data_IF_622450462660
#
_entry.id   IF_622450462660
#
_cell.length_a   1.000
_cell.length_b   1.000
_cell.length_c   1.000
_cell.angle_alpha   90.00
_cell.angle_beta   90.00
_cell.angle_gamma   90.00
#
_symmetry.space_group_name_H-M   'P 1'
#
loop_
_entity.id
_entity.type
_entity.pdbx_description
1 polymer ?
#
# COMPACT_ATOMS: atom_id res chain seq x y z
N UNK A 1 -16.65 24.41 5.16
CA UNK A 1 -16.89 23.31 4.67
C UNK A 1 -15.79 22.62 4.56
N UNK A 2 -15.52 21.27 5.08
CA UNK A 2 -14.66 20.66 4.82
C UNK A 2 -14.78 19.93 2.98
N UNK A 3 -13.68 19.79 2.19
CA UNK A 3 -13.78 19.44 0.33
C UNK A 3 -14.33 17.95 1.09
N UNK A 4 -15.21 17.64 0.58
CA UNK A 4 -15.61 15.91 0.61
C UNK A 4 -14.46 15.19 -0.39
N UNK A 5 -14.04 14.33 0.20
CA UNK A 5 -13.12 13.41 -0.84
C UNK A 5 -13.79 12.90 -1.60
N UNK A 6 -12.99 12.74 -2.92
CA UNK A 6 -13.73 12.17 -4.04
C UNK A 6 -13.27 10.97 -4.52
N UNK A 7 -14.19 10.22 -5.15
CA UNK A 7 -14.11 9.02 -5.95
C UNK A 7 -13.26 9.59 -7.25
N UNK A 8 -12.31 8.31 -7.29
CA UNK A 8 -11.99 8.73 -8.43
C UNK A 8 -10.83 7.19 -8.95
N UNK A 9 -10.11 6.93 -9.88
CA UNK A 9 -9.74 5.77 -10.53
C UNK A 9 -8.56 6.62 -12.02
N UNK A 10 -7.09 5.82 -11.32
CA UNK A 10 -6.06 6.39 -11.94
C UNK A 10 -5.79 5.18 -12.66
N UNK A 11 -5.15 5.55 -14.41
CA UNK A 11 -5.00 4.40 -15.18
C UNK A 11 -3.37 4.07 -14.45
N UNK A 12 -2.69 3.19 -15.47
CA UNK A 12 -1.24 2.74 -14.86
C UNK A 12 -0.70 3.71 -15.16
N UNK A 13 0.01 4.43 -14.40
CA UNK A 13 1.36 5.78 -15.29
C UNK A 13 0.43 7.10 -14.62
N UNK A 14 -0.91 7.62 -14.57
CA UNK A 14 -1.56 8.66 -14.18
C UNK A 14 -1.19 8.46 -12.12
N UNK A 15 -1.26 9.91 -12.60
CA UNK A 15 -1.11 10.18 -10.71
C UNK A 15 -1.70 11.65 -10.71
N UNK A 16 -1.97 12.37 -9.16
CA UNK A 16 -2.55 13.49 -9.05
C UNK A 16 -1.10 14.52 -9.29
N UNK A 17 0.36 14.05 -8.84
CA UNK A 17 1.22 14.68 -9.09
C UNK A 17 2.12 14.07 -9.10
N UNK A 18 3.47 14.01 -10.15
CA UNK A 18 4.53 13.65 -10.10
C UNK A 18 5.77 14.20 -9.51
N UNK A 19 6.79 14.02 -8.85
CA UNK A 19 7.98 14.40 -9.05
C UNK A 19 9.14 14.00 -9.15
N UNK A 20 10.62 14.15 -9.10
CA UNK A 20 11.38 13.98 -9.32
C UNK A 20 12.25 14.19 -7.91
N UNK A 21 12.46 13.00 -7.12
CA UNK A 21 13.28 13.54 -5.52
C UNK A 21 14.56 12.28 -5.49
N UNK A 22 15.46 13.07 -5.47
CA UNK A 22 16.75 12.26 -5.15
C UNK A 22 17.39 11.18 -6.40
N UNK A 23 16.72 11.45 -7.78
CA UNK A 23 16.54 10.64 -8.97
C UNK A 23 15.64 9.21 -9.13
N UNK A 24 14.93 9.46 -8.38
CA UNK A 24 13.53 8.54 -8.40
C UNK A 24 12.20 9.03 -8.49
N UNK A 25 11.36 8.44 -9.40
CA UNK A 25 10.10 9.03 -9.92
C UNK A 25 8.96 8.72 -8.77
N UNK A 26 8.25 9.84 -7.92
CA UNK A 26 7.49 9.49 -6.89
C UNK A 26 5.99 10.00 -7.52
N UNK A 27 5.30 9.00 -7.53
CA UNK A 27 4.03 9.25 -8.37
C UNK A 27 2.27 9.22 -7.04
N UNK A 28 2.61 10.53 -6.78
CA UNK A 28 1.39 10.82 -5.91
C UNK A 28 -0.17 10.44 -6.46
N UNK A 29 -0.63 8.87 -5.59
CA UNK A 29 -1.80 8.47 -6.33
C UNK A 29 -3.02 8.73 -5.18
N UNK A 30 -2.63 8.87 -4.57
CA UNK A 30 -3.68 9.89 -3.25
C UNK A 30 -3.04 10.54 -2.43
N UNK A 31 -3.58 12.01 -2.00
CA UNK A 31 -3.31 12.78 -1.06
C UNK A 31 -3.95 13.15 0.20
N UNK A 32 -3.93 14.01 1.17
CA UNK A 32 -4.55 14.14 2.23
C UNK A 32 -6.22 14.21 2.36
N UNK A 33 -6.20 15.36 1.44
CA UNK A 33 -7.58 15.53 0.37
C UNK A 33 -8.30 14.08 -0.06
N UNK A 34 -7.26 13.46 -0.66
CA UNK A 34 -8.35 12.29 -1.15
C UNK A 34 -8.72 11.21 -0.40
N UNK A 35 -7.94 11.05 1.25
CA UNK A 35 -8.17 10.33 1.79
C UNK A 35 -8.72 10.67 3.20
N UNK A 36 -8.91 12.13 3.31
CA UNK A 36 -9.80 12.48 4.29
C UNK A 36 -8.95 12.54 5.56
N UNK A 37 -7.17 12.92 4.89
CA UNK A 37 -5.82 12.69 6.19
C UNK A 37 -6.02 11.66 6.48
N UNK A 38 -6.10 10.17 6.52
CA UNK A 38 -5.94 8.70 6.41
C UNK A 38 -4.47 8.51 6.25
N UNK A 39 -4.27 8.57 4.94
CA UNK A 39 -2.42 8.18 4.46
C UNK A 39 -2.45 8.88 2.95
N UNK A 40 -1.32 8.95 2.44
CA UNK A 40 -0.74 9.61 1.08
C UNK A 40 -1.09 7.92 0.54
N UNK A 41 -1.13 7.42 -0.18
CA UNK A 41 -0.92 6.54 -1.36
C UNK A 41 0.48 7.05 -2.63
N UNK A 42 1.35 5.73 -2.68
CA UNK A 42 2.38 6.60 -3.44
C UNK A 42 2.68 5.52 -4.35
N UNK A 43 3.29 5.59 -5.40
CA UNK A 43 4.21 4.55 -6.74
C UNK A 43 5.48 5.30 -6.74
N UNK A 44 6.92 4.49 -6.48
CA UNK A 44 8.12 5.04 -6.55
C UNK A 44 8.53 4.28 -7.72
N UNK A 45 8.93 4.70 -8.75
CA UNK A 45 9.91 4.19 -9.66
C UNK A 45 11.42 4.46 -9.95
N UNK A 46 12.49 3.65 -10.10
CA UNK A 46 14.01 3.98 -9.57
C UNK A 46 14.56 3.26 -10.59
N UNK A 47 16.04 3.73 -10.23
CA UNK A 47 16.90 2.74 -11.56
C UNK A 47 17.79 2.33 -10.11
N UNK A 48 18.69 2.29 -10.55
CA UNK A 48 19.95 1.41 -9.13
C UNK A 48 20.25 3.36 -8.31
N UNK A 49 19.64 2.94 -7.49
CA UNK A 49 20.06 4.28 -6.22
C UNK A 49 21.69 4.25 -6.22
N UNK A 50 22.42 5.18 -6.53
CA UNK A 50 23.91 5.25 -6.27
C UNK A 50 24.28 4.85 -4.58
N UNK A 51 23.28 5.16 -3.64
CA UNK A 51 23.53 4.77 -1.97
C UNK A 51 21.84 4.91 -1.73
N UNK A 52 21.99 4.48 -0.19
CA UNK A 52 20.58 4.48 0.44
C UNK A 52 20.11 5.96 0.64
N UNK A 53 19.14 6.46 0.74
CA UNK A 53 18.00 7.28 1.68
C UNK A 53 18.58 7.46 2.56
N UNK A 54 19.58 8.01 3.29
CA UNK A 54 19.89 8.06 4.69
C UNK A 54 19.04 7.78 6.05
N UNK A 55 19.56 6.62 6.55
CA UNK A 55 18.85 6.17 7.97
C UNK A 55 18.18 7.55 8.90
N UNK A 56 17.03 7.61 8.91
CA UNK A 56 15.66 8.48 9.63
C UNK A 56 14.53 7.83 10.44
N UNK A 57 14.39 8.90 11.32
CA UNK A 57 12.24 8.38 11.75
C UNK A 57 11.77 9.32 11.34
N UNK A 58 10.46 9.27 11.57
CA UNK A 58 8.89 10.05 11.45
C UNK A 58 9.27 10.08 13.10
N UNK A 59 8.22 11.30 13.68
CA UNK A 59 7.46 10.57 14.85
C UNK A 59 6.46 9.83 15.04
N UNK A 60 5.50 10.47 14.10
CA UNK A 60 4.14 10.22 13.59
C UNK A 60 3.78 9.21 12.82
N UNK A 61 4.73 9.36 11.36
CA UNK A 61 4.19 8.40 10.53
C UNK A 61 4.32 6.73 10.15
N UNK A 62 3.46 6.33 9.93
CA UNK A 62 3.20 4.69 9.76
C UNK A 62 3.93 4.57 7.82
N UNK A 63 5.16 3.60 7.62
CA UNK A 63 5.69 3.85 7.04
C UNK A 63 5.27 2.32 6.28
N UNK A 64 4.66 1.89 4.95
CA UNK A 64 4.63 0.75 4.54
C UNK A 64 5.50 0.41 2.68
N UNK A 65 6.10 -0.55 2.69
CA UNK A 65 6.42 -0.71 1.21
C UNK A 65 6.09 -2.30 0.81
N UNK A 66 5.31 -2.22 -0.48
CA UNK A 66 4.60 -3.30 -1.11
C UNK A 66 6.13 -3.51 -2.48
N UNK A 67 7.06 -4.56 -2.91
CA UNK A 67 7.73 -4.14 -3.95
C UNK A 67 7.17 -4.84 -5.00
N UNK A 68 6.77 -3.91 -5.80
CA UNK A 68 5.83 -4.87 -7.20
C UNK A 68 6.74 -5.05 -8.12
N UNK A 69 7.75 -4.59 -8.56
CA UNK A 69 8.89 -5.05 -9.08
C UNK A 69 10.04 -4.82 -8.39
N UNK A 70 11.56 -5.98 -9.27
CA UNK A 70 12.76 -5.61 -8.99
C UNK A 70 13.29 -5.91 -8.13
N UNK A 71 14.07 -5.06 -7.18
CA UNK A 71 14.60 -5.10 -5.73
C UNK A 71 14.73 -4.05 -5.27
N UNK A 72 14.05 -3.82 -3.73
CA UNK A 72 13.94 -3.23 -3.05
C UNK A 72 14.56 -3.04 -1.83
N UNK A 73 16.02 -2.66 -1.44
CA UNK A 73 16.64 -3.22 -0.07
C UNK A 73 15.88 -2.28 0.93
N UNK A 74 15.49 -2.59 1.63
CA UNK A 74 15.12 -1.91 3.25
C UNK A 74 15.95 -2.36 4.20
N UNK A 75 16.39 -1.15 5.19
CA UNK A 75 16.99 -0.97 6.48
C UNK A 75 15.74 -1.02 7.81
N UNK A 76 15.27 -1.61 8.81
CA UNK A 76 14.67 -1.44 10.19
C UNK A 76 15.06 -1.67 11.25
N UNK A 77 15.74 -0.95 12.12
CA UNK A 77 16.51 -1.15 13.10
C UNK A 77 17.90 -1.47 13.08
N UNK A 78 18.35 -3.11 13.69
CA UNK A 78 19.07 -3.68 13.38
C UNK A 78 18.91 -5.08 12.16
N UNK A 79 17.84 -4.82 11.56
CA UNK A 79 17.86 -5.58 10.15
C UNK A 79 17.58 -5.26 8.66
N UNK A 80 18.16 -5.43 7.69
CA UNK A 80 17.96 -5.49 6.97
C UNK A 80 17.75 -6.77 5.85
N UNK A 81 16.76 -6.23 4.61
CA UNK A 81 16.12 -7.55 3.89
C UNK A 81 15.89 -6.35 2.37
N UNK A 82 16.00 -7.88 1.11
CA UNK A 82 16.57 -7.31 -0.03
C UNK A 82 14.98 -7.80 -0.83
N UNK A 83 13.75 -6.85 -0.34
CA UNK A 83 12.23 -6.92 -1.07
C UNK A 83 12.10 -7.31 -2.32
N UNK A 84 11.34 -8.54 -2.69
CA UNK A 84 11.47 -8.75 -3.99
C UNK A 84 9.53 -8.55 -4.42
N UNK A 85 8.92 -9.22 -5.36
CA UNK A 85 7.91 -8.95 -5.86
C UNK A 85 6.82 -9.41 -4.55
N UNK A 86 6.15 -8.49 -4.53
CA UNK A 86 5.27 -8.80 -3.30
C UNK A 86 5.39 -8.80 -1.35
N UNK A 87 6.66 -9.11 -1.32
CA UNK A 87 7.09 -8.97 -0.15
C UNK A 87 6.84 -7.40 0.09
N UNK A 88 6.66 -7.08 1.97
CA UNK A 88 6.18 -6.06 2.20
C UNK A 88 6.91 -5.95 3.57
N UNK A 89 7.29 -4.48 4.15
CA UNK A 89 7.88 -4.04 4.88
C UNK A 89 6.54 -3.32 5.66
N UNK A 90 6.89 -2.56 6.97
CA UNK A 90 6.19 -1.57 7.65
C UNK A 90 7.20 -1.08 8.55
N UNK A 91 7.40 0.11 9.07
CA UNK A 91 7.35 0.87 10.02
C UNK A 91 6.68 1.79 10.72
N UNK A 92 6.70 1.74 12.37
CA UNK A 92 6.21 2.04 12.97
C UNK A 92 6.71 3.73 13.14
N UNK A 93 6.39 4.57 13.92
CA UNK A 93 6.40 5.45 14.51
C UNK A 93 7.96 5.53 15.41
N UNK A 94 8.99 6.17 14.97
CA UNK A 94 9.79 6.52 15.79
C UNK A 94 11.19 5.36 15.52
N UNK A 95 10.85 4.14 14.94
CA UNK A 95 11.68 3.09 14.20
C UNK A 95 12.65 3.34 13.34
N UNK A 96 13.97 3.94 13.14
CA UNK A 96 14.78 4.03 12.13
C UNK A 96 14.98 3.29 11.01
N UNK A 97 15.16 3.70 10.35
CA UNK A 97 14.69 3.00 8.71
C UNK A 97 15.87 3.84 7.86
N UNK A 98 15.44 3.15 6.37
CA UNK A 98 16.54 3.42 5.11
C UNK A 98 15.39 2.51 4.45
N UNK A 99 15.83 3.14 2.95
CA UNK A 99 15.77 2.57 1.74
C UNK A 99 16.52 2.55 0.33
N UNK A 100 16.60 1.62 -0.20
CA UNK A 100 17.96 1.70 -1.31
C UNK A 100 17.06 0.69 -2.88
N UNK A 101 16.92 1.25 -3.91
CA UNK A 101 16.43 0.44 -5.05
C UNK A 101 17.83 -0.32 -5.54
N UNK A 102 18.21 -1.52 -5.53
CA UNK A 102 19.17 -2.33 -5.99
C UNK A 102 19.18 -3.09 -7.13
N UNK A 103 18.23 -2.60 -7.92
CA UNK A 103 17.82 -2.98 -9.57
C UNK A 103 17.78 -2.33 -10.68
N UNK A 104 17.67 -2.34 -11.84
CA UNK A 104 17.99 -1.43 -12.98
C UNK A 104 16.40 -0.55 -13.33
N UNK A 105 15.27 -2.17 -12.31
CA UNK A 105 14.04 -1.55 -12.32
C UNK A 105 13.23 -1.62 -11.54
N UNK A 106 13.23 -0.93 -10.35
CA UNK A 106 12.61 -1.26 -8.84
C UNK A 106 11.26 -0.11 -9.35
N UNK A 107 9.94 -0.71 -8.52
CA UNK A 107 8.82 -0.56 -8.25
C UNK A 107 8.61 -0.94 -6.76
N UNK A 108 8.07 0.37 -6.15
CA UNK A 108 7.21 -0.48 -4.91
C UNK A 108 6.08 0.84 -4.38
N UNK A 109 4.72 0.01 -4.04
CA UNK A 109 3.79 0.65 -3.78
C UNK A 109 3.91 1.39 -2.15
N UNK A 110 3.23 2.31 -1.96
CA UNK A 110 3.83 2.88 -0.41
C UNK A 110 2.62 3.63 0.07
N UNK A 111 1.96 3.33 1.42
CA UNK A 111 0.80 4.61 1.70
C UNK A 111 2.03 4.82 3.39
N UNK A 112 1.95 5.37 3.70
CA UNK A 112 2.14 6.87 4.49
C UNK A 112 0.97 7.02 5.31
N UNK A 113 0.96 6.91 6.57
CA UNK A 113 -0.02 7.20 7.84
C UNK A 113 0.18 8.30 8.58
N UNK A 114 0.03 9.15 9.52
CA UNK A 114 -1.32 9.96 8.26
C UNK A 114 -1.20 10.86 7.17
N UNK A 115 -2.24 11.11 6.64
CA UNK A 115 -2.11 11.63 5.14
C UNK A 115 -1.18 13.47 5.48
N UNK A 116 -0.65 13.74 3.86
CA UNK A 116 -0.31 15.17 4.29
C UNK A 116 1.29 14.85 4.47
N UNK A 117 2.05 13.64 4.63
CA UNK A 117 3.28 13.43 4.71
C UNK A 117 4.01 13.22 3.06
N UNK A 118 3.01 12.57 2.45
CA UNK A 118 3.45 12.74 1.02
C UNK A 118 3.70 14.07 0.48
N UNK A 119 3.10 15.27 0.59
CA UNK A 119 3.72 16.49 0.16
C UNK A 119 5.07 16.77 0.61
N UNK A 120 5.61 15.99 1.21
CA UNK A 120 7.21 16.00 1.50
C UNK A 120 7.70 16.04 0.03
N UNK A 121 7.52 15.00 -0.44
CA UNK A 121 8.28 15.09 -2.09
C UNK A 121 8.24 16.46 -3.18
N UNK A 122 6.24 16.88 -3.16
CA UNK A 122 6.32 18.11 -3.77
C UNK A 122 7.44 19.00 -3.20
N UNK A 123 7.55 19.40 -2.14
CA UNK A 123 8.23 19.87 -1.12
C UNK A 123 9.63 19.78 -1.53
N UNK A 124 10.31 19.11 -1.21
CA UNK A 124 11.95 18.45 -1.44
C UNK A 124 12.44 18.16 -2.80
N UNK A 125 11.10 17.55 -4.15
CA UNK A 125 12.00 17.27 -5.08
C UNK A 125 11.27 18.11 -6.42
N UNK A 126 11.70 18.18 -7.55
CA UNK A 126 10.96 18.95 -8.71
C UNK A 126 9.87 18.56 -9.28
N UNK A 127 8.77 19.46 -9.90
CA UNK A 127 7.94 18.57 -10.55
C UNK A 127 8.26 17.83 -11.97
N UNK A 128 7.44 16.46 -12.18
CA UNK A 128 7.97 15.55 -13.25
C UNK A 128 6.90 15.12 -14.12
N UNK A 129 7.28 16.05 -15.38
CA UNK A 129 6.52 15.51 -16.25
C UNK A 129 6.48 14.64 -17.56
N UNK A 130 7.79 14.26 -17.47
CA UNK A 130 8.68 13.44 -18.71
C UNK A 130 7.95 12.12 -18.45
N UNK A 131 8.06 11.39 -19.55
CA UNK A 131 7.91 9.49 -19.47
C UNK A 131 8.73 9.18 -19.07
N UNK A 132 8.47 8.34 -17.85
CA UNK A 132 9.84 7.42 -17.61
C UNK A 132 10.38 7.88 -16.39
N UNK A 133 11.68 6.98 -15.92
CA UNK A 133 12.58 7.75 -15.54
C UNK A 133 13.76 8.59 -16.15
N UNK A 134 14.52 9.54 -15.36
CA UNK A 134 15.23 10.37 -15.41
C UNK A 134 16.46 10.13 -16.25
N UNK A 135 17.07 10.79 -17.39
CA UNK A 135 18.04 10.46 -17.53
C UNK A 135 19.47 10.06 -16.80
N UNK A 136 20.43 9.12 -17.09
CA UNK A 136 21.91 8.82 -15.92
C UNK A 136 22.62 10.07 -15.39
N UNK A 137 22.28 11.09 -16.40
CA UNK A 137 23.00 12.29 -16.16
C UNK A 137 22.06 13.35 -15.81
N UNK A 138 21.09 13.14 -15.48
CA UNK A 138 19.59 14.16 -14.91
C UNK A 138 20.79 14.71 -13.51
N UNK A 139 21.03 15.87 -12.79
CA UNK A 139 21.80 16.39 -11.82
C UNK A 139 20.67 16.35 -10.38
N UNK A 140 21.39 15.26 -9.52
CA UNK A 140 20.36 15.80 -8.18
C UNK A 140 20.06 16.84 -7.60
N UNK A 141 19.42 17.26 -7.15
CA UNK A 141 18.99 18.90 -6.38
C UNK A 141 18.75 18.47 -5.05
N UNK A 142 19.30 19.19 -4.16
CA UNK A 142 19.23 18.43 -2.60
C UNK A 142 18.69 20.08 -2.38
N UNK A 143 18.87 20.99 -2.72
CA UNK A 143 18.64 22.71 -1.94
C UNK A 143 17.18 22.96 -1.44
N UNK A 144 16.34 21.70 -1.49
CA UNK A 144 14.80 22.32 -0.89
C UNK A 144 14.99 20.82 0.30
N UNK A 145 15.98 20.09 0.21
CA UNK A 145 15.76 18.32 0.93
C UNK A 145 15.70 19.28 2.69
N UNK A 146 16.66 19.76 3.15
CA UNK A 146 16.62 20.37 4.59
C UNK A 146 15.35 21.11 4.91
N UNK A 147 15.35 22.17 4.13
CA UNK A 147 13.96 22.51 4.61
C UNK A 147 12.38 22.14 4.66
N UNK A 148 12.49 20.67 3.33
CA UNK A 148 11.39 20.06 3.55
C UNK A 148 11.66 18.71 4.82
N UNK A 149 12.34 18.23 5.39
CA UNK A 149 12.39 17.35 5.79
C UNK A 149 12.20 17.82 7.58
N UNK A 150 12.66 19.05 7.48
CA UNK A 150 12.18 19.64 8.96
C UNK A 150 11.05 20.22 8.73
N UNK A 151 10.19 19.98 8.05
CA UNK A 151 8.56 20.58 7.47
C UNK A 151 7.87 19.08 7.65
N UNK A 152 8.19 18.26 7.38
CA UNK A 152 7.89 16.59 6.68
C UNK A 152 8.16 15.73 8.18
N UNK A 153 8.47 16.17 8.89
CA UNK A 153 8.74 14.91 10.36
C UNK A 153 9.98 14.17 10.00
N UNK A 154 11.09 14.47 8.94
CA UNK A 154 12.13 13.40 8.76
C UNK A 154 13.05 13.99 9.72
N UNK A 155 14.08 12.85 10.68
CA UNK A 155 14.56 13.28 11.18
C UNK A 155 15.86 11.89 11.23
N UNK A 156 16.99 12.63 10.28
CA UNK A 156 18.25 11.96 10.24
C UNK A 156 19.04 11.23 11.15
N UNK A 157 19.31 10.28 11.04
CA UNK A 157 20.51 9.97 12.20
C UNK A 157 22.07 9.73 11.60
N UNK A 158 22.84 10.52 12.55
CA UNK A 158 24.10 10.68 12.15
C UNK A 158 25.05 9.55 12.46
N UNK A 159 25.77 8.99 12.22
CA UNK A 159 27.06 7.85 12.03
C UNK A 159 25.92 6.46 12.60
N UNK A 160 24.65 5.93 12.60
CA UNK A 160 24.29 5.33 12.15
C UNK A 160 24.91 4.52 11.55
N UNK A 161 24.96 2.90 11.55
CA UNK A 161 25.59 1.79 11.09
C UNK A 161 24.22 1.23 10.29
N UNK A 162 24.32 0.65 9.35
CA UNK A 162 23.24 -0.27 8.12
C UNK A 162 23.46 -1.49 8.68
N UNK A 163 22.48 -2.25 8.93
CA UNK A 163 22.58 -4.17 9.01
C UNK A 163 22.98 -4.34 8.00
N UNK A 164 23.68 -5.47 7.87
CA UNK A 164 23.96 -6.66 7.06
C UNK A 164 22.79 -7.32 6.45
N UNK A 165 22.76 -6.98 5.14
CA UNK A 165 21.94 -8.25 4.38
C UNK A 165 21.43 -9.95 5.04
N UNK A 166 20.98 -9.67 5.16
CA UNK A 166 19.89 -11.26 5.42
C UNK A 166 18.94 -12.27 4.46
N UNK A 167 18.54 -12.86 4.37
CA UNK A 167 17.68 -13.84 3.75
C UNK A 167 15.92 -13.50 4.47
N UNK A 168 16.34 -12.97 6.02
CA UNK A 168 15.02 -13.17 7.00
C UNK A 168 15.17 -14.76 7.48
N UNK A 169 13.93 -15.01 8.00
CA UNK A 169 13.67 -16.18 9.26
C UNK A 169 12.08 -16.32 9.59
N UNK A 170 12.49 -17.15 10.30
CA UNK A 170 10.26 -17.33 10.51
C UNK A 170 10.08 -16.55 10.94
N UNK A 171 10.26 -15.27 11.74
CA UNK A 171 9.49 -14.04 12.17
C UNK A 171 9.17 -13.62 10.98
N UNK A 172 9.41 -13.37 9.74
CA UNK A 172 9.46 -12.92 8.43
C UNK A 172 8.18 -13.34 7.91
N UNK A 173 7.37 -14.42 8.43
CA UNK A 173 5.99 -15.15 8.10
C UNK A 173 4.86 -15.14 9.11
N UNK A 174 5.00 -14.04 9.90
CA UNK A 174 4.13 -13.74 11.01
C UNK A 174 4.03 -12.30 11.05
N UNK A 175 2.27 -11.91 11.46
CA UNK A 175 1.93 -10.84 11.85
C UNK A 175 2.53 -10.81 13.47
N UNK A 176 3.36 -9.25 14.17
CA UNK A 176 3.96 -9.34 15.42
C UNK A 176 2.77 -9.11 16.05
N UNK A 177 2.71 -9.67 16.96
CA UNK A 177 1.49 -9.98 18.57
C UNK A 177 1.18 -8.36 18.97
N UNK A 178 2.10 -7.26 18.95
CA UNK A 178 2.34 -6.05 19.42
C UNK A 178 2.76 -5.28 18.07
N UNK A 179 2.67 -3.82 18.43
CA UNK A 179 3.04 -2.90 17.65
C UNK A 179 4.75 -2.53 17.76
N UNK A 180 5.42 -3.51 16.31
CA UNK A 180 6.50 -3.66 15.89
C UNK A 180 6.69 -3.28 14.50
N UNK A 181 7.66 -2.87 13.54
CA UNK A 181 8.42 -2.95 12.83
C UNK A 181 8.58 -4.04 12.18
N UNK A 182 8.29 -4.92 10.61
CA UNK A 182 8.92 -5.91 10.47
C UNK A 182 8.96 -6.33 8.50
N UNK A 183 9.60 -6.85 8.64
CA UNK A 183 8.95 -7.43 7.35
C UNK A 183 8.30 -8.59 7.37
N UNK A 184 7.69 -8.72 5.88
CA UNK A 184 6.43 -10.03 5.59
C UNK A 184 7.40 -10.33 4.37
N UNK A 185 7.06 -12.16 4.17
CA UNK A 185 7.67 -12.76 2.94
C UNK A 185 6.34 -12.39 1.89
N UNK A 186 6.05 -12.65 0.58
CA UNK A 186 5.12 -12.79 0.10
C UNK A 186 4.22 -14.26 -0.09
N UNK A 187 3.15 -13.81 0.70
CA UNK A 187 1.97 -15.13 0.92
C UNK A 187 1.88 -15.20 1.94
N UNK A 188 2.56 -14.72 3.18
CA UNK A 188 2.65 -15.04 4.60
C UNK A 188 1.59 -13.99 5.07
N UNK A 189 1.42 -14.40 6.33
CA UNK A 189 0.76 -13.16 7.52
C UNK A 189 -0.70 -14.14 7.32
N UNK A 190 -2.08 -14.01 8.44
CA UNK A 190 -3.10 -13.89 8.65
C UNK A 190 -3.95 -13.87 7.10
N UNK A 191 -4.42 -14.99 7.13
CA UNK A 191 -5.27 -15.37 5.68
C UNK A 191 -6.63 -15.96 5.70
N UNK A 192 -7.45 -15.21 5.26
CA UNK A 192 -8.85 -15.41 5.00
C UNK A 192 -9.30 -16.01 3.40
N UNK A 193 -10.73 -17.02 3.27
CA UNK A 193 -11.08 -17.48 2.06
C UNK A 193 -12.22 -16.96 2.10
N UNK A 194 -12.72 -16.22 0.84
CA UNK A 194 -14.17 -15.80 0.90
C UNK A 194 -14.73 -15.75 -0.44
N UNK A 195 -16.10 -15.84 -0.70
CA UNK A 195 -16.34 -15.34 -2.41
C UNK A 195 -15.54 -15.64 -3.19
N UNK A 196 -14.84 -17.03 -3.40
CA UNK A 196 -13.49 -17.28 -3.95
C UNK A 196 -12.33 -16.63 -4.16
N UNK A 197 -12.30 -15.59 -3.32
CA UNK A 197 -11.03 -15.21 -3.15
C UNK A 197 -9.98 -15.92 -2.32
N UNK A 198 -8.28 -15.22 -1.74
CA UNK A 198 -7.84 -15.67 -1.34
C UNK A 198 -7.41 -13.78 -0.43
N UNK A 199 -7.96 -13.38 0.64
CA UNK A 199 -7.22 -11.97 1.50
C UNK A 199 -5.89 -12.58 2.25
N UNK A 200 -5.25 -12.27 2.20
CA UNK A 200 -4.13 -11.84 3.15
C UNK A 200 -3.68 -10.58 3.66
N UNK A 201 -3.91 -10.26 5.28
CA UNK A 201 -3.77 -9.42 6.20
C UNK A 201 -1.57 -9.09 5.79
N UNK A 202 -1.59 -7.67 5.68
CA UNK A 202 -0.15 -7.40 5.78
C UNK A 202 -0.32 -6.73 6.84
N UNK A 203 -0.94 -5.97 7.13
CA UNK A 203 -1.11 -4.75 8.17
C UNK A 203 -2.40 -5.00 8.97
N UNK A 204 -2.17 -5.20 9.86
CA UNK A 204 -3.11 -5.29 10.94
C UNK A 204 -3.39 -3.65 11.64
N UNK A 205 -4.89 -2.68 12.19
CA UNK A 205 -4.95 -2.06 12.84
C UNK A 205 -4.05 -1.97 14.26
N UNK A 206 -4.25 -3.19 14.71
CA UNK A 206 -3.50 -3.35 16.24
C UNK A 206 -1.83 -3.23 16.19
N UNK A 207 -1.33 -3.45 14.83
CA UNK A 207 0.02 -2.94 14.65
C UNK A 207 0.05 -2.18 14.66
N UNK A 208 -0.52 -1.08 13.58
CA UNK A 208 -0.38 0.26 13.21
C UNK A 208 -1.22 1.03 14.13
N UNK A 209 -1.45 0.83 15.67
CA UNK A 209 -2.29 1.39 16.13
C UNK A 209 -3.54 2.90 15.93
N UNK A 210 -4.52 1.87 15.02
CA UNK A 210 -5.98 2.01 14.27
C UNK A 210 -5.23 3.61 13.42
N UNK A 211 -4.11 3.37 13.17
CA UNK A 211 -3.45 4.58 11.91
C UNK A 211 -3.82 3.69 10.44
N UNK A 212 -3.65 2.70 10.06
CA UNK A 212 -3.72 2.22 9.03
C UNK A 212 -4.24 0.50 9.00
N UNK A 213 -4.58 -0.47 8.02
CA UNK A 213 -4.76 -1.45 7.86
C UNK A 213 -4.60 -2.14 6.12
N UNK A 214 -3.64 -2.96 6.18
CA UNK A 214 -3.06 -3.32 4.37
C UNK A 214 -3.67 -4.66 4.28
N UNK A 215 -4.04 -5.13 2.83
CA UNK A 215 -4.50 -6.56 2.35
C UNK A 215 -4.17 -6.79 1.35
N UNK A 216 -3.55 -8.09 1.14
CA UNK A 216 -3.38 -8.64 -0.29
C UNK A 216 -5.15 -9.20 -0.74
N UNK A 217 -5.52 -9.06 -2.01
CA UNK A 217 -6.48 -9.80 -2.26
C UNK A 217 -5.89 -10.62 -3.59
N UNK A 218 -6.34 -11.55 -3.82
CA UNK A 218 -6.45 -12.85 -5.14
C UNK A 218 -7.44 -13.28 -5.29
N UNK A 219 -7.77 -14.18 -6.92
CA UNK A 219 -8.68 -14.52 -7.11
C UNK A 219 -8.59 -15.52 -8.24
N UNK A 220 -9.19 -16.61 -8.64
CA UNK A 220 -9.14 -17.19 -10.14
C UNK A 220 -10.22 -16.25 -10.51
N UNK A 221 -10.13 -16.21 -12.20
CA UNK A 221 -11.97 -15.88 -12.84
C UNK A 221 -12.88 -16.06 -12.04
N UNK A 222 -14.14 -15.41 -12.01
CA UNK A 222 -15.34 -15.66 -11.59
C UNK A 222 -15.53 -15.15 -9.64
N UNK A 223 -14.05 -15.02 -9.28
CA UNK A 223 -14.25 -14.71 -8.31
C UNK A 223 -14.82 -13.46 -7.94
N UNK A 224 -16.10 -13.10 -6.65
CA UNK A 224 -16.87 -11.75 -6.65
C UNK A 224 -17.21 -11.60 -5.65
N UNK A 225 -16.76 -10.52 -4.95
CA UNK A 225 -17.43 -10.34 -4.07
C UNK A 225 -18.04 -9.52 -3.72
N UNK A 226 -18.98 -9.44 -3.07
CA UNK A 226 -20.74 -8.11 -2.56
C UNK A 226 -20.23 -7.09 -3.20
N UNK A 227 -21.20 -6.12 -3.16
CA UNK A 227 -21.07 -4.99 -3.33
C UNK A 227 -20.53 -4.09 -1.82
N UNK A 228 -19.81 -3.62 -1.33
CA UNK A 228 -19.75 -2.87 -0.13
C UNK A 228 -19.71 -1.33 -0.63
N UNK A 229 -20.36 -0.86 0.87
CA UNK A 229 -20.01 0.10 1.53
C UNK A 229 -19.99 0.63 2.79
N UNK A 230 -18.55 1.48 2.82
CA UNK A 230 -18.33 2.06 4.21
C UNK A 230 -18.67 3.77 4.98
N UNK A 231 -18.80 3.22 6.15
CA UNK A 231 -19.54 4.84 6.74
C UNK A 231 -18.36 6.08 7.11
N UNK A 232 -17.64 4.99 7.44
CA UNK A 232 -16.18 5.82 7.57
C UNK A 232 -15.16 5.89 7.00
N UNK A 233 -14.61 4.58 6.84
CA UNK A 233 -13.43 4.00 6.08
C UNK A 233 -13.37 4.42 4.90
N UNK A 234 -11.71 5.06 4.61
CA UNK A 234 -11.96 5.46 2.94
C UNK A 234 -10.49 4.13 2.71
N UNK A 235 -10.69 3.60 1.29
CA UNK A 235 -9.49 2.63 0.98
C UNK A 235 -9.28 3.31 -0.40
N UNK A 236 -8.07 2.69 -0.74
CA UNK A 236 -7.18 3.04 -1.78
C UNK A 236 -7.06 1.45 -2.30
N UNK A 237 -7.38 1.44 -3.52
CA UNK A 237 -6.93 0.40 -4.41
C UNK A 237 -5.79 0.44 -5.14
N UNK A 238 -5.03 -0.85 -5.47
CA UNK A 238 -3.81 -0.74 -6.22
C UNK A 238 -3.45 -2.20 -6.92
N UNK A 239 -3.86 -1.88 -7.96
CA UNK A 239 -3.95 -3.67 -8.93
C UNK A 239 -2.21 -3.73 -9.21
N UNK A 240 -2.07 -4.88 -8.51
CA UNK A 240 -0.69 -5.77 -8.85
C UNK A 240 -0.62 -6.78 -10.46
N UNK A 241 -1.80 -7.13 -10.73
CA UNK A 241 -1.38 -8.12 -11.30
C UNK A 241 -3.35 -8.90 -11.85
N UNK A 242 -3.08 -8.91 -13.59
CA UNK A 242 -4.72 -9.41 -14.18
C UNK A 242 -5.13 -8.51 -14.19
N UNK A 243 -6.47 -8.50 -13.87
CA UNK A 243 -7.52 -7.78 -14.47
C UNK A 243 -8.91 -8.32 -13.80
N UNK A 244 -9.43 -6.95 -13.42
CA UNK A 244 -11.06 -7.27 -12.57
C UNK A 244 -11.83 -6.12 -12.90
N UNK A 245 -13.34 -6.66 -13.24
CA UNK A 245 -14.48 -5.99 -13.63
C UNK A 245 -14.55 -4.69 -12.38
N UNK A 246 -14.71 -3.63 -12.48
CA UNK A 246 -14.55 -3.07 -11.22
C UNK A 246 -15.85 -2.35 -11.13
N UNK A 247 -16.56 -2.13 -9.76
CA UNK A 247 -17.86 -0.69 -9.83
C UNK A 247 -17.20 0.18 -9.08
N UNK A 248 -17.27 1.48 -9.26
CA UNK A 248 -17.14 2.63 -8.05
C UNK A 248 -18.30 3.42 -7.93
N UNK A 249 -19.21 3.66 -7.22
CA UNK A 249 -20.41 4.15 -7.67
C UNK A 249 -21.28 3.76 -8.42
N UNK A 250 -21.84 4.55 -9.47
CA UNK A 250 -22.49 4.26 -10.85
C UNK A 250 -21.31 3.91 -11.66
N UNK A 251 -19.86 4.30 -12.04
CA UNK A 251 -19.11 3.82 -12.63
C UNK A 251 -18.67 2.71 -12.64
N UNK A 252 -18.65 1.95 -14.09
CA UNK A 252 -18.29 0.10 -13.86
C UNK A 252 -16.96 0.62 -15.29
N UNK A 253 -15.94 -0.35 -14.92
CA UNK A 253 -14.69 -0.36 -15.68
C UNK A 253 -14.64 -1.71 -15.32
N UNK A 254 -12.99 -1.69 -16.34
CA UNK A 254 -11.93 -2.74 -16.05
C UNK A 254 -10.72 -2.14 -15.34
N UNK A 255 -9.94 -2.63 -14.72
CA UNK A 255 -9.03 -2.79 -14.01
C UNK A 255 -7.88 -3.49 -14.61
N UNK A 256 -6.92 -3.08 -14.75
CA UNK A 256 -5.69 -3.83 -14.85
C UNK A 256 -3.91 -3.74 -14.11
N UNK A 257 -3.34 -4.18 -14.47
CA UNK A 257 -2.32 -4.18 -13.13
C UNK A 257 -1.60 -2.83 -13.33
N UNK A 258 -1.67 -1.74 -12.36
CA UNK A 258 -1.02 -0.87 -11.91
C UNK A 258 -2.02 0.13 -12.07
N UNK A 259 -2.99 -0.06 -12.25
CA UNK A 259 -4.98 0.96 -12.13
C UNK A 259 -4.51 1.14 -10.70
N UNK A 260 -5.37 2.06 -10.49
CA UNK A 260 -5.74 2.38 -8.93
C UNK A 260 -7.15 3.17 -8.58
N UNK A 261 -7.48 3.00 -7.84
CA UNK A 261 -8.83 3.59 -6.58
C UNK A 261 -8.95 3.98 -5.77
N UNK A 262 -8.97 5.45 -5.75
CA UNK A 262 -9.56 6.08 -4.61
C UNK A 262 -10.93 5.99 -3.94
N UNK A 263 -11.70 5.18 -2.84
CA UNK A 263 -12.67 4.96 -2.45
C UNK A 263 -12.90 5.46 -1.11
N UNK A 264 -13.42 6.57 -1.26
CA UNK A 264 -14.08 7.47 0.51
C UNK A 264 -15.03 6.66 0.52
N UNK A 265 -15.27 7.06 1.87
CA UNK A 265 -16.33 6.64 2.91
C UNK A 265 -16.99 7.60 2.11
N UNK A 266 -18.60 6.37 2.31
CA UNK A 266 -19.80 6.68 1.58
C UNK A 266 -19.74 6.46 -0.05
N UNK A 267 -19.21 5.59 -0.25
CA UNK A 267 -18.66 5.58 -2.13
C UNK A 267 -18.91 3.85 -2.33
N UNK A 268 -19.72 3.15 -2.58
CA UNK A 268 -20.29 1.90 -2.78
C UNK A 268 -19.01 1.06 -3.69
N UNK A 269 -18.72 0.27 -3.84
CA UNK A 269 -17.44 -0.67 -5.02
C UNK A 269 -17.91 -2.28 -5.11
N UNK A 270 -17.40 -2.95 -6.32
CA UNK A 270 -17.64 -4.36 -6.42
C UNK A 270 -16.23 -4.98 -7.16
N UNK A 271 -15.85 -5.48 -7.08
CA UNK A 271 -14.59 -6.53 -7.53
C UNK A 271 -15.22 -7.73 -8.17
N UNK A 272 -14.94 -8.18 -9.15
CA UNK A 272 -14.95 -9.65 -9.97
C UNK A 272 -14.05 -9.53 -10.68
N UNK A 273 -13.17 -10.80 -10.25
CA UNK A 273 -11.81 -11.19 -11.38
C UNK A 273 -12.56 -11.84 -13.30
N UNK A 274 -11.86 -10.67 -13.97
CA UNK A 274 -12.12 -11.50 -15.23
C UNK A 274 -11.35 -12.31 -16.15
N UNK A 275 -10.02 -11.79 -15.64
CA UNK A 275 -8.90 -12.66 -16.37
C UNK A 275 -8.50 -14.00 -15.90
N UNK A 276 -7.76 -14.77 -16.50
CA UNK A 276 -7.39 -15.98 -15.19
C UNK A 276 -7.24 -16.13 -14.03
N UNK A 277 -6.16 -15.06 -13.35
CA UNK A 277 -6.28 -15.04 -11.90
C UNK A 277 -6.10 -13.02 -11.64
N UNK A 278 -6.43 -12.91 -10.75
CA UNK A 278 -6.17 -11.72 -10.17
C UNK A 278 -5.56 -11.05 -8.48
N UNK A 279 -4.58 -10.16 -9.10
CA UNK A 279 -4.28 -9.74 -7.54
C UNK A 279 -3.84 -8.11 -7.27
N UNK A 280 -4.57 -7.81 -6.19
CA UNK A 280 -4.41 -6.39 -5.81
C UNK A 280 -4.54 -6.24 -4.03
N UNK A 281 -4.18 -5.01 -3.89
CA UNK A 281 -3.39 -4.54 -2.90
C UNK A 281 -4.25 -3.26 -2.46
N UNK A 282 -5.31 -3.71 -1.07
CA UNK A 282 -6.40 -2.64 0.11
C UNK A 282 -5.32 -2.24 0.70
N UNK A 283 -5.49 -0.92 1.26
CA UNK A 283 -5.00 0.25 2.24
C UNK A 283 -6.58 0.86 2.59
N UNK A 284 -6.96 0.88 3.83
CA UNK A 284 -7.68 1.68 4.73
C UNK A 284 -7.32 2.78 5.74
N UNK A 285 -8.14 3.39 6.41
CA UNK A 285 -8.04 4.15 7.13
C UNK A 285 -9.08 4.35 8.14
N UNK A 286 -9.41 5.39 8.89
CA UNK A 286 -10.15 6.11 10.09
C UNK A 286 -11.04 4.60 10.32
N UNK A 287 -11.58 3.31 10.16
CA UNK A 287 -12.91 2.77 10.66
C UNK A 287 -12.05 1.48 10.43
N UNK A 288 -12.41 0.12 10.67
CA UNK A 288 -11.73 -1.02 10.73
C UNK A 288 -12.95 -2.03 9.18
N UNK A 289 -12.72 -0.54 7.96
CA UNK A 289 -13.61 -1.35 6.98
C UNK A 289 -12.85 -2.96 6.34
N UNK A 290 -11.75 -2.82 6.33
CA UNK A 290 -11.56 -4.28 5.61
C UNK A 290 -11.99 -5.16 6.71
N UNK A 291 -11.99 -5.38 7.77
CA UNK A 291 -12.65 -6.61 8.67
C UNK A 291 -14.06 -7.43 8.13
N UNK A 292 -14.15 -6.47 6.74
CA UNK A 292 -15.17 -7.15 6.39
C UNK A 292 -14.77 -8.26 5.54
N UNK A 293 -13.35 -8.36 5.24
CA UNK A 293 -12.92 -9.68 4.61
C UNK A 293 -12.83 -11.22 5.70
N UNK A 294 -12.78 -10.60 7.19
CA UNK A 294 -12.30 -11.87 8.33
C UNK A 294 -14.31 -11.96 8.13
N UNK A 295 -14.67 -11.29 8.23
CA UNK A 295 -15.96 -11.18 8.68
C UNK A 295 -17.04 -12.45 7.93
N UNK A 296 -16.47 -12.43 6.49
CA UNK A 296 -17.64 -13.05 5.77
C UNK A 296 -16.48 -14.11 5.18
N UNK A 297 -15.34 -14.10 5.94
CA UNK A 297 -13.94 -15.43 5.46
C UNK A 297 -14.14 -16.16 6.45
N UNK A 298 -13.17 -17.42 6.11
CA UNK A 298 -12.91 -18.11 6.74
C UNK A 298 -11.71 -18.36 6.79
N UNK A 299 -11.01 -18.31 7.93
CA UNK A 299 -9.68 -18.59 8.55
C UNK A 299 -9.07 -19.67 7.52
N UNK A 300 -7.62 -19.66 6.99
CA UNK A 300 -6.94 -21.05 6.68
C UNK A 300 -5.74 -20.84 6.69
N UNK A 301 -5.19 -21.88 6.75
CA UNK A 301 -3.82 -22.28 6.29
C UNK A 301 -3.11 -22.70 5.24
N UNK A 302 -4.04 -22.49 4.29
CA UNK A 302 -3.91 -22.55 2.99
C UNK A 302 -3.79 -21.53 2.17
N UNK A 303 -2.52 -21.60 1.11
CA UNK A 303 -1.91 -20.25 0.02
C UNK A 303 -2.98 -20.30 -1.41
N UNK A 304 -3.44 -20.72 -0.99
CA UNK A 304 -4.59 -20.83 -2.46
C UNK A 304 -6.33 -20.48 -2.24
N UNK A 305 -6.85 -19.65 -3.41
CA UNK A 305 -7.79 -19.24 -2.81
C UNK A 305 -9.23 -20.09 -2.95
N UNK A 306 -10.15 -19.73 -2.67
CA UNK A 306 -11.52 -21.11 -2.20
C UNK A 306 -12.11 -21.40 -3.64
N UNK A 307 -11.87 -22.55 -3.96
CA UNK A 307 -12.86 -23.25 -4.78
C UNK A 307 -14.33 -22.19 -4.81
N UNK A 308 -14.56 -22.15 -6.23
CA UNK A 308 -15.90 -21.01 -6.08
C UNK A 308 -17.06 -21.98 -5.35
N UNK A 309 -17.61 -22.52 -4.15
CA UNK A 309 -18.57 -22.94 -3.42
C UNK A 309 -20.06 -22.28 -3.91
N UNK A 310 -20.99 -23.19 -4.46
CA UNK A 310 -22.38 -22.50 -4.29
C UNK A 310 -23.01 -21.87 -3.21
N UNK A 311 -22.05 -22.02 -2.23
CA UNK A 311 -22.36 -21.84 -1.00
C UNK A 311 -22.41 -20.31 -0.52
N UNK A 312 -21.93 -19.26 -1.27
CA UNK A 312 -22.09 -17.81 -1.58
C UNK A 312 -23.68 -17.31 -1.08
N UNK A 313 -24.15 -17.26 -0.37
CA UNK A 313 -25.49 -16.94 -0.64
C UNK A 313 -25.56 -15.79 0.25
N UNK A 314 -25.27 -14.79 -0.42
CA UNK A 314 -25.47 -12.78 0.37
C UNK A 314 -26.56 -13.09 1.06
N UNK A 315 -27.09 -14.19 1.41
CA UNK A 315 -28.05 -13.63 2.41
C UNK A 315 -27.54 -13.66 4.20
N UNK A 316 -27.34 -12.46 4.39
CA UNK A 316 -27.49 -12.18 6.01
C UNK A 316 -26.41 -12.53 6.72
N UNK A 317 -25.09 -12.39 6.31
CA UNK A 317 -24.19 -11.96 7.15
C UNK A 317 -24.28 -10.67 7.67
N UNK A 318 -24.77 -10.53 9.20
CA UNK A 318 -24.69 -9.19 9.68
C UNK A 318 -23.10 -8.71 10.08
N UNK A 319 -22.56 -7.55 9.59
CA UNK A 319 -21.44 -7.18 9.82
C UNK A 319 -21.64 -6.34 10.95
N UNK A 320 -21.63 -7.00 12.42
CA UNK A 320 -22.07 -6.13 13.33
C UNK A 320 -20.44 -6.22 13.88
N UNK A 321 -20.17 -4.66 14.22
CA UNK A 321 -18.84 -4.16 14.88
C UNK A 321 -17.71 -3.78 13.55
N UNK A 322 -18.41 -4.27 12.18
CA UNK A 322 -17.09 -3.84 11.17
C UNK A 322 -18.21 -2.26 10.31
N UNK A 323 -17.38 -1.48 10.42
CA UNK A 323 -17.52 -0.64 9.45
C UNK A 323 -17.43 -0.52 8.01
N UNK A 324 -18.64 -1.53 7.96
CA UNK A 324 -18.88 -1.86 6.30
C UNK A 324 -20.84 -2.75 6.15
N UNK A 325 -21.29 -2.65 4.90
CA UNK A 325 -22.37 -2.99 4.39
C UNK A 325 -22.81 -3.47 3.38
N UNK A 326 -23.21 -4.15 3.45
CA UNK A 326 -23.50 -5.02 1.94
C UNK A 326 -24.31 -5.12 1.62
N UNK A 327 -24.74 -4.24 0.08
CA UNK A 327 -25.66 -3.33 -0.66
C UNK A 327 -26.45 -4.70 -1.67
#
# INVERSE_FOLDING_TARGET
MKKQSQAYILRQGESLITHLAAGQVVKTLADEAATAGGFGALVMDATIDPQPIPLHYHEKEHDTWVCTRGRLKVWCEDQCRILTSGDFAYVKPGDVHAYQSVAPRTQFFGLVAPGGWEAFFEAAGERWDEPGLPAINHPFDFSRMGPAMAKYDVHPVQGATYADVSNGDESDRELPDASSSYFLQEGYGPRVRTYGHLCTTLLSRDVSQSSLEMRIVEGPKGARMPTVIHDQTHIFLYMLEGEIAFTLGEEKTVLHAGDSANIPANTAYTTMVTSGQARWCLGAAHANGLDVWDRLGKPTQYFTPAAASEDDSIDKVTLEGVDARVL
#
